data_IF_631978298838
#
_entry.id   IF_631978298838
#
_cell.length_a   1.000
_cell.length_b   1.000
_cell.length_c   1.000
_cell.angle_alpha   90.00
_cell.angle_beta   90.00
_cell.angle_gamma   90.00
#
_symmetry.space_group_name_H-M   'P 1'
#
loop_
_entity.id
_entity.type
_entity.pdbx_description
1 polymer ?
#
# COMPACT_ATOMS: atom_id res chain seq x y z
N UNK A 1 17.17 -6.59 3.51
CA UNK A 1 16.40 -7.51 4.79
C UNK A 1 15.48 -6.23 4.69
N UNK A 2 14.34 -6.64 4.86
CA UNK A 2 12.75 -6.38 5.37
C UNK A 2 13.04 -5.40 7.27
N UNK A 3 13.12 -4.31 7.02
CA UNK A 3 13.36 -3.42 8.77
C UNK A 3 11.68 -3.33 9.34
N UNK A 4 11.44 -3.57 10.16
CA UNK A 4 10.25 -3.76 10.92
C UNK A 4 9.78 -2.26 10.74
N UNK A 5 8.38 -2.27 10.64
CA UNK A 5 7.47 -0.63 10.45
C UNK A 5 7.61 0.20 9.12
N UNK A 6 9.27 0.02 8.31
CA UNK A 6 8.57 -0.16 7.14
C UNK A 6 7.84 -0.16 5.75
N UNK A 7 7.27 1.05 5.32
CA UNK A 7 5.91 1.57 4.12
C UNK A 7 5.55 2.67 3.75
N UNK A 8 4.69 2.67 3.96
CA UNK A 8 3.71 3.81 2.77
C UNK A 8 2.54 4.04 3.67
N UNK A 9 2.55 5.21 3.93
CA UNK A 9 1.01 5.81 4.06
C UNK A 9 0.41 6.77 2.84
N UNK A 10 -0.74 6.80 2.69
CA UNK A 10 -1.55 7.64 1.84
C UNK A 10 -3.16 8.00 2.79
N UNK A 11 -3.73 8.97 2.02
CA UNK A 11 -4.32 9.65 2.78
C UNK A 11 -4.17 10.64 3.60
N UNK A 12 -2.79 10.93 3.73
CA UNK A 12 -2.15 11.49 4.66
C UNK A 12 -2.68 12.96 4.14
N UNK A 13 -3.17 13.51 5.68
CA UNK A 13 -3.44 14.75 6.08
C UNK A 13 -2.66 15.81 7.02
N UNK A 14 -1.69 14.85 7.96
CA UNK A 14 -0.98 15.32 9.20
C UNK A 14 -0.62 14.12 9.95
N UNK A 15 0.18 14.44 10.78
CA UNK A 15 0.69 13.19 11.41
C UNK A 15 0.01 12.82 12.74
N UNK A 16 -1.28 13.61 12.75
CA UNK A 16 -2.43 12.77 13.83
C UNK A 16 -3.98 12.11 12.77
N UNK A 17 -3.33 12.39 10.93
CA UNK A 17 -4.22 11.66 10.58
C UNK A 17 -3.98 11.11 9.04
N UNK A 18 -4.18 10.05 8.87
CA UNK A 18 -3.73 9.46 8.02
C UNK A 18 -3.73 7.37 7.71
N UNK A 19 -4.18 6.94 6.42
CA UNK A 19 -3.47 5.70 6.45
C UNK A 19 -2.66 4.83 6.24
N UNK A 20 -1.79 3.69 6.28
CA UNK A 20 -0.78 3.06 6.45
C UNK A 20 -0.69 1.86 5.86
N UNK A 21 0.33 1.55 5.39
CA UNK A 21 0.42 0.10 5.59
C UNK A 21 2.48 -0.34 5.68
N UNK A 22 2.36 -0.91 6.89
CA UNK A 22 3.53 -1.07 7.51
C UNK A 22 4.53 -2.71 7.46
N UNK A 23 5.27 -3.14 7.47
CA UNK A 23 5.94 -4.51 7.38
C UNK A 23 5.54 -4.75 9.07
N UNK A 24 5.35 -5.86 9.33
CA UNK A 24 5.89 -6.71 10.67
C UNK A 24 6.58 -8.26 10.72
N UNK A 25 7.88 -7.55 10.12
CA UNK A 25 8.72 -9.39 9.52
C UNK A 25 8.63 -10.29 10.94
N UNK A 26 8.49 -9.63 12.42
CA UNK A 26 8.44 -10.69 13.46
C UNK A 26 7.40 -11.33 13.49
N UNK A 27 6.02 -11.05 12.92
CA UNK A 27 5.30 -11.89 12.81
C UNK A 27 5.11 -12.11 10.98
N UNK A 28 5.99 -11.95 10.56
CA UNK A 28 5.81 -12.55 8.82
C UNK A 28 4.50 -12.39 8.18
N UNK A 29 4.07 -10.86 8.55
CA UNK A 29 3.15 -9.72 8.02
C UNK A 29 3.32 -8.55 7.37
N UNK A 30 2.33 -7.81 6.94
CA UNK A 30 1.94 -6.61 6.98
C UNK A 30 0.61 -6.13 7.64
N UNK A 31 0.59 -5.17 8.62
CA UNK A 31 -0.38 -4.20 9.00
C UNK A 31 -1.24 -2.85 8.20
N UNK A 32 -2.39 -3.18 7.89
CA UNK A 32 -2.85 -1.70 7.39
C UNK A 32 -3.76 -0.98 8.62
N UNK A 33 -3.32 -0.09 8.93
CA UNK A 33 -3.77 0.42 9.78
C UNK A 33 -4.01 2.37 9.38
N UNK A 34 -5.11 3.15 10.85
CA UNK A 34 -5.13 4.44 10.12
C UNK A 34 -5.22 5.07 11.08
N UNK A 35 -4.75 6.10 11.13
CA UNK A 35 -4.44 7.21 12.30
C UNK A 35 -5.57 8.30 12.36
N UNK A 36 -6.41 8.35 13.15
CA UNK A 36 -7.27 9.18 13.24
C UNK A 36 -7.12 9.69 14.49
N UNK A 37 -7.21 11.40 14.30
CA UNK A 37 -7.35 12.29 15.76
C UNK A 37 -6.05 11.45 16.68
N UNK A 38 -4.98 11.70 15.95
CA UNK A 38 -3.83 10.90 16.71
C UNK A 38 -3.66 9.16 17.58
N UNK A 39 -4.86 8.63 17.33
CA UNK A 39 -5.22 7.36 17.72
C UNK A 39 -4.97 6.12 16.58
N UNK A 40 -4.19 5.06 16.53
CA UNK A 40 -3.97 4.11 15.74
C UNK A 40 -5.11 2.73 15.75
N UNK A 41 -5.24 2.47 14.98
CA UNK A 41 -6.44 1.25 15.16
C UNK A 41 -5.92 0.68 13.67
N UNK A 42 -5.68 -0.48 14.01
CA UNK A 42 -4.70 -1.80 13.24
C UNK A 42 -6.22 -2.51 12.29
N UNK A 43 -6.53 -1.81 11.44
CA UNK A 43 -7.63 -2.70 10.46
C UNK A 43 -7.90 -3.65 9.97
N UNK A 44 -6.18 -4.61 9.51
CA UNK A 44 -6.09 -5.77 9.27
C UNK A 44 -4.53 -5.87 9.18
N UNK A 45 -4.30 -7.30 9.26
CA UNK A 45 -3.43 -7.93 9.86
C UNK A 45 -2.97 -8.78 8.48
N UNK A 46 -2.02 -9.10 7.44
CA UNK A 46 -2.13 -9.44 6.60
C UNK A 46 -0.81 -10.42 6.86
N UNK A 47 -1.04 -12.06 6.95
CA UNK A 47 -0.48 -12.72 7.08
C UNK A 47 0.67 -13.18 5.70
N UNK A 48 1.99 -13.27 5.93
CA UNK A 48 2.43 -13.74 4.78
C UNK A 48 2.79 -12.67 3.89
N UNK A 49 4.84 -13.08 3.11
CA UNK A 49 5.33 -12.12 2.37
C UNK A 49 6.09 -10.62 2.89
N UNK A 50 5.83 -10.77 4.25
CA UNK A 50 7.37 -9.61 4.91
C UNK A 50 8.44 -10.40 4.55
N UNK A 51 8.89 -10.32 3.25
CA UNK A 51 10.08 -10.57 2.66
C UNK A 51 10.67 -9.24 2.15
N UNK A 52 12.08 -9.39 2.03
CA UNK A 52 13.06 -8.15 1.18
C UNK A 52 12.51 -8.00 -0.54
N UNK A 53 12.65 -6.91 -0.88
CA UNK A 53 12.20 -6.63 -2.01
C UNK A 53 10.30 -6.66 -2.37
N UNK A 54 9.87 -7.24 -1.08
CA UNK A 54 8.36 -6.89 -1.39
C UNK A 54 7.69 -5.57 -2.24
N UNK A 55 6.99 -5.90 -3.42
CA UNK A 55 6.20 -4.73 -3.27
C UNK A 55 4.82 -4.66 -2.91
N UNK A 56 4.78 -3.44 -2.08
CA UNK A 56 3.48 -2.71 -1.66
C UNK A 56 2.81 -1.75 -2.46
N UNK A 57 1.43 -2.19 -2.88
CA UNK A 57 0.65 -1.04 -3.81
C UNK A 57 -0.84 -0.52 -2.91
N UNK A 58 -1.26 0.39 -3.17
CA UNK A 58 -2.18 1.23 -3.03
C UNK A 58 -2.95 1.41 -4.12
N UNK A 59 -4.57 1.07 -4.75
CA UNK A 59 -5.26 1.47 -5.42
C UNK A 59 -6.60 2.04 -5.12
N UNK A 60 -6.81 3.60 -4.81
CA UNK A 60 -8.02 4.44 -4.23
C UNK A 60 -9.14 4.52 -5.26
N UNK A 61 -10.37 4.45 -4.57
CA UNK A 61 -11.37 5.20 -5.29
C UNK A 61 -12.22 5.80 -4.16
N UNK A 62 -12.93 6.89 -4.11
CA UNK A 62 -13.55 7.66 -3.31
C UNK A 62 -13.15 7.15 -1.80
N UNK A 63 -14.38 6.39 -1.06
CA UNK A 63 -14.23 5.50 0.00
C UNK A 63 -13.39 4.10 -0.25
N UNK A 64 -13.21 3.62 -1.45
CA UNK A 64 -12.96 2.16 -1.38
C UNK A 64 -11.42 2.60 -1.81
N UNK A 65 -10.07 1.51 -0.91
CA UNK A 65 -9.61 1.35 -2.02
C UNK A 65 -9.00 -0.20 -1.31
N UNK A 66 -7.66 -0.51 -2.26
CA UNK A 66 -7.00 -1.88 -2.38
C UNK A 66 -5.96 -1.81 -2.19
N UNK A 67 -5.30 -3.33 -0.59
CA UNK A 67 -3.97 -2.85 -0.76
C UNK A 67 -3.73 -4.31 -1.74
N UNK A 68 -2.18 -4.33 -2.27
CA UNK A 68 -1.76 -5.44 -2.95
C UNK A 68 -0.46 -5.22 -2.66
N UNK A 69 0.07 -7.00 -2.72
CA UNK A 69 1.57 -7.16 -2.13
C UNK A 69 1.70 -8.12 -3.35
N UNK A 70 3.10 -8.03 -4.05
CA UNK A 70 4.05 -8.24 -5.48
C UNK A 70 2.43 -7.87 -6.61
N UNK A 71 2.02 -7.27 -6.45
CA UNK A 71 0.49 -7.24 -7.47
C UNK A 71 -0.56 -7.65 -7.22
N UNK A 72 -0.57 -8.55 -6.02
CA UNK A 72 -1.87 -9.27 -5.93
C UNK A 72 -2.86 -8.63 -5.09
N UNK A 73 -3.65 -8.65 -5.31
CA UNK A 73 -5.06 -7.28 -4.15
C UNK A 73 -5.35 -8.75 -2.94
N UNK A 74 -4.37 -8.08 -1.77
CA UNK A 74 -4.60 -8.94 -0.53
C UNK A 74 -5.52 -8.26 0.59
N UNK A 75 -6.11 -7.21 0.14
CA UNK A 75 -7.21 -6.67 0.87
C UNK A 75 -8.43 -5.74 0.07
N UNK A 76 -9.05 -5.31 0.33
CA UNK A 76 -10.06 -3.76 -0.26
C UNK A 76 -11.02 -3.97 1.24
N UNK A 77 -10.89 -2.55 1.69
CA UNK A 77 -11.46 -2.05 2.35
C UNK A 77 -12.54 -0.36 1.90
N UNK A 78 -13.53 -0.33 2.61
CA UNK A 78 -14.23 0.93 2.41
C UNK A 78 -14.42 1.38 3.51
N UNK A 79 -13.91 2.64 3.51
CA UNK A 79 -14.05 3.43 4.79
C UNK A 79 -14.03 4.84 4.53
N UNK A 80 -14.75 5.94 4.89
CA UNK A 80 -14.69 7.28 4.82
C UNK A 80 -13.95 8.06 5.18
N UNK A 81 -13.13 7.72 6.39
CA UNK A 81 -11.89 8.65 7.15
C UNK A 81 -11.16 8.70 5.90
N UNK A 82 -11.18 10.25 6.10
CA UNK A 82 -9.48 10.52 5.27
C UNK A 82 -9.47 10.27 3.39
N UNK A 83 -11.30 10.38 2.93
CA UNK A 83 -11.35 9.70 1.91
C UNK A 83 -10.86 11.17 0.69
N UNK A 84 -10.58 12.26 1.05
CA UNK A 84 -10.18 13.30 0.37
C UNK A 84 -8.95 13.88 0.99
N UNK A 85 -8.29 13.21 1.65
CA UNK A 85 -7.37 13.76 1.84
C UNK A 85 -5.90 12.93 0.79
N UNK A 86 -4.71 14.05 0.44
CA UNK A 86 -4.57 13.69 -1.09
C UNK A 86 -2.70 13.39 -0.71
N UNK A 87 -2.43 12.96 -0.04
CA UNK A 87 -1.45 13.22 0.75
C UNK A 87 -0.35 11.51 0.28
N UNK A 88 0.59 11.69 -0.11
CA UNK A 88 1.08 9.92 -0.31
C UNK A 88 2.18 10.23 0.62
N UNK A 89 3.24 9.20 0.95
CA UNK A 89 4.47 9.17 1.56
C UNK A 89 5.25 7.64 2.03
N UNK A 90 6.63 7.66 2.26
CA UNK A 90 6.94 6.67 2.66
C UNK A 90 7.05 6.58 4.53
N UNK A 91 6.89 5.35 4.97
CA UNK A 91 7.40 5.26 6.32
C UNK A 91 8.64 4.43 6.65
N UNK A 92 9.60 4.62 7.39
CA UNK A 92 10.49 3.76 7.58
C UNK A 92 10.54 4.04 9.10
N UNK A 93 10.96 3.21 9.89
CA UNK A 93 11.16 3.42 11.55
C UNK A 93 12.48 4.00 11.71
N UNK A 94 12.60 4.77 13.03
CA UNK A 94 13.96 4.86 13.33
C UNK A 94 14.41 4.00 13.82
N UNK A 95 16.28 4.45 13.72
CA UNK A 95 16.67 3.26 14.13
C UNK A 95 18.05 2.89 13.31
N UNK A 96 18.88 2.39 13.57
CA UNK A 96 20.31 2.20 13.26
C UNK A 96 20.67 1.65 11.66
N UNK A 97 19.10 0.55 11.56
CA UNK A 97 19.47 -0.05 10.30
C UNK A 97 18.64 0.77 9.48
N UNK A 98 18.98 1.77 8.02
CA UNK A 98 18.75 2.09 7.66
C UNK A 98 16.85 1.30 6.57
N UNK A 99 15.89 1.47 6.59
CA UNK A 99 14.91 1.26 5.81
C UNK A 99 15.42 1.56 4.41
N UNK A 100 15.16 0.63 3.49
CA UNK A 100 15.39 0.97 2.08
C UNK A 100 13.94 0.48 1.04
N UNK A 101 13.75 1.89 0.33
CA UNK A 101 12.66 1.62 -0.46
C UNK A 101 13.48 2.26 -2.00
N UNK A 102 13.66 1.16 -3.04
CA UNK A 102 13.87 1.14 -4.18
C UNK A 102 13.51 2.32 -5.16
N UNK A 103 12.25 2.33 -5.04
CA UNK A 103 11.59 2.82 -6.28
C UNK A 103 9.91 3.05 -5.67
N UNK A 104 9.28 4.50 -5.90
CA UNK A 104 8.07 4.60 -5.83
C UNK A 104 7.03 5.21 -6.96
N UNK A 105 6.24 4.70 -7.57
CA UNK A 105 5.34 4.92 -8.77
C UNK A 105 3.99 5.53 -8.13
N UNK A 106 3.42 6.63 -8.91
CA UNK A 106 2.24 7.52 -8.34
C UNK A 106 1.72 7.90 -10.01
N UNK A 107 0.75 7.15 -9.86
CA UNK A 107 0.03 7.14 -11.07
C UNK A 107 -1.77 7.52 -11.08
N UNK A 108 -2.70 7.65 -12.42
CA UNK A 108 -4.02 7.84 -11.99
C UNK A 108 -4.44 6.25 -12.65
N UNK A 109 -5.24 5.41 -12.14
CA UNK A 109 -5.62 4.19 -13.05
C UNK A 109 -7.09 4.33 -13.28
N UNK A 110 -6.97 4.22 -14.78
CA UNK A 110 -8.66 4.50 -15.27
C UNK A 110 -9.20 3.28 -15.27
N UNK A 111 -9.03 1.77 -14.16
CA UNK A 111 -9.58 0.70 -14.31
C UNK A 111 -9.29 -0.73 -14.77
N UNK A 112 -9.09 -0.31 -15.82
CA UNK A 112 -8.62 -1.44 -17.05
C UNK A 112 -7.24 -2.25 -16.91
N UNK A 113 -7.47 -2.96 -16.12
CA UNK A 113 -6.47 -4.04 -15.70
C UNK A 113 -6.87 -4.94 -17.07
N UNK A 114 -5.92 -5.18 -17.67
CA UNK A 114 -6.22 -6.09 -18.54
C UNK A 114 -5.63 -7.26 -18.10
N UNK A 115 -6.95 -8.29 -17.62
CA UNK A 115 -6.41 -9.52 -17.14
C UNK A 115 -6.30 -10.30 -18.45
N UNK A 116 -5.09 -10.59 -19.03
CA UNK A 116 -4.63 -11.63 -19.49
C UNK A 116 -4.92 -13.22 -19.02
N UNK A 117 -6.69 -13.29 -19.07
CA UNK A 117 -6.34 -15.25 -19.11
C UNK A 117 -5.10 -15.69 -20.02
N UNK A 118 -4.51 -15.77 -19.05
CA UNK A 118 -3.18 -17.15 -18.70
C UNK A 118 -3.11 -17.74 -18.00
N UNK A 119 -3.67 -19.33 -18.16
CA UNK A 119 -4.14 -20.70 -17.87
C UNK A 119 -3.25 -20.88 -16.30
N UNK A 120 -1.97 -20.06 -15.68
CA UNK A 120 -1.57 -20.50 -14.40
C UNK A 120 -1.59 -19.52 -13.39
N UNK A 121 -2.18 -19.64 -12.38
CA UNK A 121 -2.42 -19.58 -10.69
C UNK A 121 -1.65 -18.32 -10.33
N UNK A 122 -1.19 -17.75 -10.90
CA UNK A 122 -0.47 -16.22 -10.76
C UNK A 122 -0.97 -14.86 -11.75
N UNK A 123 -1.73 -14.26 -11.29
CA UNK A 123 -2.27 -13.11 -11.42
C UNK A 123 -0.84 -12.04 -11.54
N UNK A 124 -0.30 -11.69 -13.03
CA UNK A 124 0.57 -10.31 -13.01
C UNK A 124 -0.28 -9.10 -13.06
N UNK A 125 0.11 -8.03 -12.23
CA UNK A 125 -0.41 -6.83 -12.44
C UNK A 125 0.68 -6.44 -14.03
N UNK A 126 0.17 -5.48 -15.43
CA UNK A 126 0.68 -4.88 -16.23
C UNK A 126 -0.19 -3.29 -15.91
N UNK A 127 1.07 -2.19 -15.44
CA UNK A 127 0.83 -0.76 -15.76
C UNK A 127 0.01 -1.03 -17.05
N UNK A 128 -1.10 -0.30 -17.51
CA UNK A 128 -1.44 1.10 -18.78
C UNK A 128 -0.64 1.86 -18.21
N UNK A 129 0.39 2.46 -18.92
CA UNK A 129 0.27 3.84 -18.82
C UNK A 129 -0.18 4.54 -20.18
N UNK A 130 -1.18 5.37 -20.06
CA UNK A 130 -1.38 5.94 -21.23
C UNK A 130 -0.99 7.28 -21.75
N UNK A 131 -0.34 7.28 -22.61
CA UNK A 131 0.49 8.39 -23.53
C UNK A 131 -0.79 9.44 -24.53
N UNK A 132 -0.97 10.39 -23.14
CA UNK A 132 -2.00 11.02 -24.24
C UNK A 132 -3.05 11.69 -23.18
N UNK A 133 -2.01 13.05 -22.99
CA UNK A 133 -2.59 13.98 -22.23
C UNK A 133 -1.81 15.29 -22.78
N UNK A 134 -3.30 15.88 -24.24
CA UNK A 134 -2.69 16.91 -24.61
C UNK A 134 -2.34 18.57 -23.88
#
# INVERSE_FOLDING_TARGET
VLADGVGLVFRYQDPANYWGIRAVPSFGGWNIFKVVDGREDVERVLVGQALDGTRVGVQQSGNRFRVMLNGLVRSTIDDKALAKAPGIGLMAPAGDEPARIDSITVGTFDGTIAMREGDDDQDEIVPSVNPGGT
#
